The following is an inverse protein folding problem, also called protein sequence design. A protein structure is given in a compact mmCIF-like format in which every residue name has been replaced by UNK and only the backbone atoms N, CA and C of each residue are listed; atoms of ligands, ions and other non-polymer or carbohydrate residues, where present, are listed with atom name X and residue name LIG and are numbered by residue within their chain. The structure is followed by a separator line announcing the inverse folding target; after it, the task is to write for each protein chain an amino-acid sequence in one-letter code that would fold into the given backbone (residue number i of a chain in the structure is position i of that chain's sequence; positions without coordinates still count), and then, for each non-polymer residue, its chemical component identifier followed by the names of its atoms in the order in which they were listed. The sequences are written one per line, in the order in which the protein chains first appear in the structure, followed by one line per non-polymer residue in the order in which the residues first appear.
data_IF_924024921589
#
_entry.id   IF_924024921589
#
_cell.length_a   1.000
_cell.length_b   1.000
_cell.length_c   1.000
_cell.angle_alpha   90.00
_cell.angle_beta   90.00
_cell.angle_gamma   90.00
#
_symmetry.space_group_name_H-M   'P 1'
#
loop_
_entity.id
_entity.type
_entity.pdbx_description
1 polymer ?
#
# COMPACT_ATOMS: atom_id res chain seq x y z
N UNK A 1 -6.44 -10.16 23.94
CA UNK A 1 -4.69 -10.06 24.55
C UNK A 1 -4.10 -11.55 24.57
N UNK A 2 -4.72 -12.66 23.60
CA UNK A 2 -3.88 -13.78 23.20
C UNK A 2 -3.30 -13.86 22.01
N UNK A 3 -3.03 -13.35 20.98
CA UNK A 3 -2.93 -13.32 19.59
C UNK A 3 -1.07 -13.37 19.51
N UNK A 4 -0.57 -12.18 20.07
CA UNK A 4 1.08 -11.92 20.16
C UNK A 4 1.59 -13.05 20.80
N UNK A 5 0.94 -13.75 21.81
CA UNK A 5 1.77 -15.38 22.59
C UNK A 5 1.96 -16.35 21.58
N UNK A 6 1.59 -16.32 20.62
CA UNK A 6 1.01 -17.61 19.67
C UNK A 6 2.25 -17.52 18.28
N UNK A 7 2.27 -15.81 17.83
CA UNK A 7 3.43 -14.98 16.96
C UNK A 7 4.84 -15.35 17.29
N UNK A 8 5.06 -14.82 18.47
CA UNK A 8 6.34 -14.67 18.76
C UNK A 8 6.91 -16.22 18.98
N UNK A 9 6.10 -17.26 19.65
CA UNK A 9 6.76 -18.47 19.78
C UNK A 9 6.98 -19.11 17.82
N UNK A 10 6.10 -19.09 17.14
CA UNK A 10 6.08 -19.03 15.26
C UNK A 10 7.46 -18.31 15.51
N UNK A 11 7.89 -17.37 15.44
CA UNK A 11 9.25 -16.20 15.29
C UNK A 11 10.63 -17.23 15.67
N UNK A 12 10.40 -17.04 17.08
CA UNK A 12 11.29 -18.07 17.67
C UNK A 12 11.75 -19.36 17.38
N UNK A 13 10.88 -20.12 16.97
CA UNK A 13 10.81 -21.46 15.75
C UNK A 13 11.48 -21.24 14.53
N UNK A 14 10.76 -20.44 13.78
CA UNK A 14 11.51 -19.83 12.37
C UNK A 14 13.46 -19.56 12.54
N UNK A 15 13.75 -18.57 13.70
CA UNK A 15 15.23 -18.22 14.31
C UNK A 15 16.12 -19.61 14.39
N UNK A 16 15.06 -20.51 15.27
CA UNK A 16 15.92 -21.62 15.64
C UNK A 16 15.70 -22.96 14.44
N UNK A 17 14.57 -23.36 13.63
CA UNK A 17 15.39 -23.86 12.34
C UNK A 17 16.27 -23.58 11.48
N UNK A 18 16.61 -21.74 11.34
CA UNK A 18 17.60 -21.19 10.60
C UNK A 18 19.14 -21.51 11.45
N UNK A 19 18.21 -21.87 12.29
CA UNK A 19 20.00 -21.64 13.66
C UNK A 19 20.31 -22.97 14.20
N UNK A 20 20.45 -24.45 13.90
CA UNK A 20 19.81 -25.36 14.77
C UNK A 20 20.99 -25.66 15.59
N UNK A 21 22.34 -25.24 15.53
CA UNK A 21 23.28 -24.68 16.94
C UNK A 21 23.16 -24.09 17.87
N UNK A 22 21.95 -22.72 17.79
CA UNK A 22 21.75 -21.95 18.29
C UNK A 22 21.01 -22.45 19.53
N UNK A 23 21.53 -21.78 21.03
CA UNK A 23 20.82 -22.04 22.43
C UNK A 23 20.26 -20.47 22.68
N UNK A 24 19.53 -20.72 24.05
CA UNK A 24 18.58 -19.06 24.36
C UNK A 24 18.18 -18.49 23.59
N UNK A 25 16.95 -19.03 23.20
CA UNK A 25 16.53 -18.07 21.51
C UNK A 25 15.37 -17.59 22.68
N UNK A 26 15.32 -16.19 22.38
CA UNK A 26 14.35 -15.46 23.04
C UNK A 26 14.10 -14.18 22.36
N UNK A 27 12.79 -13.55 22.65
CA UNK A 27 12.16 -12.67 21.57
C UNK A 27 12.77 -11.57 22.89
N UNK A 28 13.91 -10.34 22.09
CA UNK A 28 13.63 -9.43 23.45
C UNK A 28 12.72 -8.29 23.10
N UNK A 29 12.58 -7.63 21.96
CA UNK A 29 11.63 -6.57 21.33
C UNK A 29 11.15 -6.75 20.47
N UNK A 30 9.90 -5.81 20.21
CA UNK A 30 8.73 -6.32 19.27
C UNK A 30 8.10 -4.24 19.08
N UNK A 31 8.55 -3.79 17.82
CA UNK A 31 8.45 -2.83 17.38
C UNK A 31 6.99 -3.11 16.16
N UNK A 32 6.30 -2.16 16.05
CA UNK A 32 5.63 -1.54 14.80
C UNK A 32 6.41 -1.02 13.96
N UNK A 33 6.22 -2.00 12.70
CA UNK A 33 7.23 -1.44 11.67
C UNK A 33 6.56 -1.75 10.11
N UNK A 34 6.21 -0.57 9.68
CA UNK A 34 5.85 -0.37 8.46
C UNK A 34 4.31 -0.83 8.33
N UNK A 35 3.59 -2.11 7.54
CA UNK A 35 2.57 -2.70 7.83
C UNK A 35 2.81 -3.61 8.44
N UNK A 36 3.91 -4.05 9.79
CA UNK A 36 3.52 -5.32 10.01
C UNK A 36 4.09 -4.97 10.95
N UNK A 37 4.82 -6.34 11.94
CA UNK A 37 5.58 -6.32 13.45
C UNK A 37 6.59 -6.59 12.99
N UNK A 38 7.94 -5.61 13.62
CA UNK A 38 9.62 -6.56 13.64
C UNK A 38 9.90 -6.63 14.59
N UNK A 39 10.12 -8.33 15.01
CA UNK A 39 10.65 -8.86 16.36
C UNK A 39 12.43 -8.96 16.55
N UNK A 40 12.57 -8.78 17.47
CA UNK A 40 13.75 -9.11 17.87
C UNK A 40 14.59 -10.13 18.58
N UNK A 41 15.20 -11.02 18.04
CA UNK A 41 14.81 -12.47 18.25
C UNK A 41 16.37 -12.73 18.56
N UNK A 42 17.06 -12.42 20.42
CA UNK A 42 18.11 -12.60 20.96
C UNK A 42 19.08 -14.38 20.89
N UNK A 43 19.90 -14.83 20.34
CA UNK A 43 20.19 -16.41 20.27
C UNK A 43 21.85 -16.30 20.38
N UNK A 44 22.34 -17.43 21.32
CA UNK A 44 23.94 -17.35 21.58
C UNK A 44 24.25 -18.76 20.52
N UNK A 45 24.71 -18.66 19.73
CA UNK A 45 25.83 -19.92 18.63
C UNK A 45 26.87 -20.34 20.13
N UNK A 46 27.51 -22.08 19.69
CA UNK A 46 28.18 -22.45 20.44
C UNK A 46 29.50 -21.85 21.14
N UNK A 47 29.90 -20.81 20.32
CA UNK A 47 30.92 -19.86 20.70
C UNK A 47 30.78 -18.79 21.51
N UNK A 48 29.47 -19.38 22.75
CA UNK A 48 28.90 -18.44 23.46
C UNK A 48 28.66 -17.19 23.25
N UNK A 49 29.21 -16.28 22.11
CA UNK A 49 28.75 -15.52 21.00
C UNK A 49 27.52 -14.89 21.23
N UNK A 50 26.84 -14.01 21.47
CA UNK A 50 25.08 -13.23 21.87
C UNK A 50 24.79 -12.77 20.35
N UNK A 51 24.42 -13.36 19.76
CA UNK A 51 23.80 -12.71 18.38
C UNK A 51 21.77 -12.08 18.26
N UNK A 52 21.92 -11.40 16.99
CA UNK A 52 20.45 -10.64 16.91
C UNK A 52 20.06 -10.72 15.54
N UNK A 53 19.03 -11.57 15.49
CA UNK A 53 18.01 -11.53 14.03
C UNK A 53 17.09 -10.72 14.26
N UNK A 54 16.18 -10.13 13.67
CA UNK A 54 15.46 -10.01 13.00
C UNK A 54 14.29 -10.26 12.15
N UNK A 55 13.39 -10.38 12.69
CA UNK A 55 11.71 -11.03 12.10
C UNK A 55 10.94 -10.28 11.69
N UNK A 56 10.75 -10.28 10.13
CA UNK A 56 9.63 -9.23 10.04
C UNK A 56 8.22 -10.41 9.65
N UNK A 57 7.14 -9.48 10.46
CA UNK A 57 5.67 -10.44 10.41
C UNK A 57 4.79 -9.48 9.64
N UNK A 58 4.37 -9.39 8.29
CA UNK A 58 3.76 -8.49 7.65
C UNK A 58 2.74 -9.59 6.79
N UNK A 59 1.09 -9.80 7.43
CA UNK A 59 0.29 -10.48 7.13
C UNK A 59 0.52 -11.44 7.45
N UNK A 60 0.26 -12.46 6.73
CA UNK A 60 0.58 -14.42 6.90
C UNK A 60 2.25 -14.61 6.45
N UNK A 61 2.88 -13.35 6.14
CA UNK A 61 4.34 -14.02 5.76
C UNK A 61 5.35 -13.69 7.13
N UNK A 62 6.28 -14.15 6.83
CA UNK A 62 7.70 -13.89 8.09
C UNK A 62 8.62 -14.37 7.59
N UNK A 63 9.52 -13.10 7.18
CA UNK A 63 10.75 -12.71 6.54
C UNK A 63 11.91 -12.11 7.50
N UNK A 64 13.08 -13.70 7.28
CA UNK A 64 13.81 -13.33 8.56
C UNK A 64 15.39 -12.79 7.94
N UNK A 65 15.81 -12.00 8.83
CA UNK A 65 16.86 -11.17 8.97
C UNK A 65 18.06 -11.21 9.42
N UNK A 66 18.77 -11.13 9.07
CA UNK A 66 20.26 -11.70 9.72
C UNK A 66 21.50 -10.57 9.77
N UNK A 67 20.99 -9.63 9.47
CA UNK A 67 22.13 -8.53 9.21
C UNK A 67 20.68 -7.32 9.00
N UNK A 68 21.31 -6.59 9.48
CA UNK A 68 20.49 -4.86 9.62
C UNK A 68 20.30 -4.28 8.51
N UNK A 69 21.74 -4.48 7.53
CA UNK A 69 22.05 -4.02 6.14
C UNK A 69 20.90 -4.39 5.16
N UNK A 70 20.14 -5.77 5.27
CA UNK A 70 19.21 -6.39 4.77
C UNK A 70 17.88 -5.40 4.99
N UNK A 71 17.45 -5.55 6.27
CA UNK A 71 16.62 -4.62 6.15
C UNK A 71 16.08 -3.43 5.75
N UNK A 72 17.62 -2.42 6.01
CA UNK A 72 17.46 -1.26 5.09
C UNK A 72 17.43 -0.99 3.78
N UNK A 73 18.11 -2.33 3.41
CA UNK A 73 17.72 -2.40 1.63
C UNK A 73 15.67 -2.55 1.27
N UNK A 74 15.88 -2.93 2.62
CA UNK A 74 14.16 -3.04 2.07
C UNK A 74 13.29 -2.31 2.33
N UNK A 75 13.40 -1.57 3.24
CA UNK A 75 12.60 -0.53 4.02
C UNK A 75 12.80 0.27 2.80
N UNK A 76 14.19 0.74 1.54
CA UNK A 76 14.49 1.65 0.64
C UNK A 76 13.33 1.44 -0.79
N UNK A 77 13.24 0.10 -0.66
CA UNK A 77 12.57 -0.46 -1.57
C UNK A 77 10.98 -0.55 -1.56
N UNK A 78 10.46 -0.54 -0.16
CA UNK A 78 8.94 -0.72 0.40
C UNK A 78 8.69 0.81 0.36
N UNK A 79 9.79 1.95 1.07
CA UNK A 79 8.90 2.99 1.11
C UNK A 79 8.93 3.95 -0.36
N UNK A 80 9.74 3.73 -1.38
CA UNK A 80 9.53 3.89 -2.99
C UNK A 80 7.46 3.51 -2.99
N UNK A 81 7.49 2.01 -2.53
CA UNK A 81 6.22 2.21 -3.44
C UNK A 81 4.83 2.71 -2.38
N UNK A 82 5.21 3.05 -0.72
CA UNK A 82 3.94 3.10 -0.01
C UNK A 82 3.13 4.32 -0.23
N UNK A 83 4.01 5.47 -0.48
CA UNK A 83 3.09 6.83 -0.40
C UNK A 83 2.53 7.40 -2.44
N UNK A 84 3.15 7.02 -2.90
CA UNK A 84 2.61 7.54 -4.52
C UNK A 84 2.16 5.93 -5.15
N UNK A 85 2.22 5.09 -4.95
CA UNK A 85 1.52 3.71 -5.59
C UNK A 85 0.50 3.40 -4.56
N UNK A 86 -0.11 4.09 -3.39
CA UNK A 86 -0.94 3.82 -2.70
C UNK A 86 -2.01 4.85 -3.32
N UNK A 87 -1.78 6.15 -3.68
CA UNK A 87 -2.68 6.98 -4.42
C UNK A 87 -2.74 6.63 -5.84
N UNK A 88 -1.28 6.11 -6.68
CA UNK A 88 -1.85 5.64 -7.71
C UNK A 88 -2.50 4.36 -7.95
N UNK A 89 -2.31 3.25 -7.64
CA UNK A 89 -2.84 2.15 -7.23
C UNK A 89 -4.53 1.92 -7.54
N UNK A 90 -5.22 3.04 -6.39
CA UNK A 90 -6.20 3.30 -6.57
C UNK A 90 -6.87 4.20 -7.59
N UNK A 91 -6.41 4.73 -7.66
CA UNK A 91 -6.40 5.14 -9.58
C UNK A 91 -6.34 4.13 -10.50
N UNK A 92 -5.29 3.75 -10.12
CA UNK A 92 -4.91 3.17 -11.33
C UNK A 92 -6.09 1.46 -11.32
N UNK A 93 -6.49 1.29 -10.08
CA UNK A 93 -7.40 0.15 -9.71
C UNK A 93 -9.12 0.30 -10.71
N UNK A 94 -8.73 1.57 -10.49
CA UNK A 94 -9.90 2.80 -10.87
C UNK A 94 -10.00 2.77 -12.58
N UNK A 95 -8.48 3.04 -12.57
CA UNK A 95 -8.13 3.22 -14.61
C UNK A 95 -8.76 1.37 -15.11
N UNK A 96 -9.06 0.16 -14.66
CA UNK A 96 -9.24 -0.28 -15.45
C UNK A 96 -11.07 -0.40 -15.86
N UNK A 97 -11.83 0.07 -15.13
CA UNK A 97 -12.92 0.64 -15.59
C UNK A 97 -13.10 1.93 -16.38
N UNK A 98 -12.93 2.08 -17.50
CA UNK A 98 -12.73 3.09 -18.76
C UNK A 98 -14.19 3.65 -17.87
N UNK A 99 -15.66 3.19 -18.02
CA UNK A 99 -16.26 3.79 -17.17
C UNK A 99 -16.78 4.73 -15.87
N UNK A 100 -15.64 4.47 -15.67
CA UNK A 100 -15.82 5.47 -14.10
C UNK A 100 -14.53 6.37 -14.66
N UNK A 101 -13.37 6.46 -15.21
CA UNK A 101 -12.71 7.40 -15.60
C UNK A 101 -13.39 8.80 -16.20
N UNK A 102 -14.40 8.46 -16.81
CA UNK A 102 -14.82 9.29 -18.00
C UNK A 102 -15.67 9.79 -16.92
N UNK A 103 -16.96 8.94 -16.26
CA UNK A 103 -17.61 9.81 -15.19
C UNK A 103 -16.46 10.65 -14.46
N UNK A 104 -15.64 10.47 -13.75
CA UNK A 104 -15.16 11.44 -12.65
C UNK A 104 -14.31 12.07 -13.24
N UNK A 105 -14.15 12.11 -14.93
CA UNK A 105 -13.66 13.78 -15.46
C UNK A 105 -14.80 14.29 -15.61
N UNK A 106 -15.93 13.67 -15.93
CA UNK A 106 -17.13 14.51 -16.08
C UNK A 106 -17.78 14.94 -15.08
N UNK A 107 -17.65 14.94 -13.72
CA UNK A 107 -17.68 15.15 -12.23
C UNK A 107 -16.88 16.10 -12.47
N UNK A 108 -15.68 16.12 -12.50
CA UNK A 108 -14.72 17.28 -12.26
C UNK A 108 -14.68 18.45 -13.17
N UNK A 109 -15.22 18.67 -14.20
CA UNK A 109 -15.36 19.26 -15.36
C UNK A 109 -16.59 19.99 -14.93
N UNK A 110 -17.55 19.69 -14.42
CA UNK A 110 -19.18 20.04 -14.00
C UNK A 110 -18.95 20.89 -12.88
N UNK A 111 -18.14 20.61 -11.70
CA UNK A 111 -18.00 20.57 -10.54
C UNK A 111 -17.46 22.08 -10.71
N UNK A 112 -16.23 22.28 -11.98
CA UNK A 112 -15.22 23.25 -12.29
C UNK A 112 -15.89 24.46 -12.46
N UNK A 113 -16.84 24.11 -13.79
CA UNK A 113 -17.97 24.89 -14.55
C UNK A 113 -19.05 25.14 -13.29
N UNK A 114 -19.51 24.92 -12.19
CA UNK A 114 -20.38 25.23 -10.81
C UNK A 114 -19.39 26.38 -10.51
N UNK A 115 -18.61 25.79 -9.76
CA UNK A 115 -17.30 26.90 -8.96
C UNK A 115 -17.24 27.98 -10.05
N UNK A 116 -16.77 27.56 -11.10
CA UNK A 116 -16.50 29.12 -11.77
C UNK A 116 -18.11 30.14 -12.03
N UNK A 117 -19.26 29.29 -12.59
CA UNK A 117 -20.50 30.12 -12.72
C UNK A 117 -21.26 30.78 -11.64
N UNK A 118 -21.18 29.85 -10.03
CA UNK A 118 -21.83 30.36 -8.58
C UNK A 118 -20.53 31.25 -8.10
N UNK A 119 -19.72 30.88 -7.82
CA UNK A 119 -18.29 31.73 -6.76
C UNK A 119 -17.65 32.56 -7.80
N UNK A 120 -17.72 32.82 -9.42
CA UNK A 120 -16.80 33.71 -9.81
C UNK A 120 -17.95 34.59 -10.46
N UNK A 121 -19.18 34.79 -10.74
CA UNK A 121 -19.71 36.02 -11.22
C UNK A 121 -19.81 35.89 -12.86
N UNK A 122 -19.96 34.53 -13.29
CA UNK A 122 -20.29 34.10 -13.95
C UNK A 122 -19.08 34.57 -15.42
N UNK A 123 -17.56 34.41 -14.80
CA UNK A 123 -16.92 34.43 -15.55
C UNK A 123 -17.19 33.47 -16.96
N UNK A 124 -16.69 33.56 -18.41
CA UNK A 124 -16.92 33.05 -19.44
C UNK A 124 -16.28 31.58 -18.99
N UNK A 125 -16.81 30.74 -18.97
CA UNK A 125 -16.50 29.14 -19.46
C UNK A 125 -15.71 28.65 -20.31
N UNK A 126 -14.65 28.37 -20.39
CA UNK A 126 -13.69 28.26 -21.69
C UNK A 126 -14.65 27.43 -22.39
N UNK A 127 -14.19 27.29 -23.79
CA UNK A 127 -14.85 26.55 -24.72
C UNK A 127 -14.47 25.11 -24.77
N UNK A 128 -12.99 24.82 -24.25
CA UNK A 128 -12.65 23.59 -23.78
C UNK A 128 -13.13 22.78 -23.38
N UNK A 129 -13.66 23.26 -22.20
CA UNK A 129 -14.50 22.95 -20.93
C UNK A 129 -15.86 22.39 -21.56
N UNK A 130 -16.69 23.27 -21.85
CA UNK A 130 -18.17 22.55 -22.16
C UNK A 130 -17.99 22.02 -23.54
N UNK A 131 -16.97 21.67 -24.73
CA UNK A 131 -16.47 20.65 -25.64
C UNK A 131 -16.19 19.28 -24.82
N UNK A 132 -15.33 19.63 -23.66
CA UNK A 132 -14.86 18.05 -23.46
C UNK A 132 -16.10 17.40 -22.59
N UNK A 133 -16.91 18.45 -22.15
CA UNK A 133 -17.84 17.82 -21.03
C UNK A 133 -19.22 17.44 -22.29
N UNK A 134 -19.49 18.07 -23.66
CA UNK A 134 -20.37 17.28 -24.84
C UNK A 134 -19.66 16.30 -25.35
N UNK A 135 -18.60 15.91 -25.53
CA UNK A 135 -17.68 14.91 -25.84
C UNK A 135 -18.42 13.48 -24.94
N UNK A 136 -18.12 13.79 -23.71
CA UNK A 136 -18.42 12.91 -22.99
C UNK A 136 -19.86 12.10 -22.19
N UNK A 137 -20.69 13.70 -22.64
CA UNK A 137 -22.14 13.11 -22.85
C UNK A 137 -22.54 12.51 -23.69
N UNK A 138 -21.83 12.71 -24.74
CA UNK A 138 -22.62 12.05 -25.80
C UNK A 138 -21.94 10.52 -26.49
N UNK A 139 -20.74 10.34 -25.44
CA UNK A 139 -20.04 8.92 -25.33
C UNK A 139 -21.12 8.08 -24.23
N UNK A 140 -20.89 9.04 -23.73
CA UNK A 140 -22.18 8.35 -22.47
C UNK A 140 -23.98 7.63 -22.56
N UNK A 141 -24.25 8.95 -23.55
CA UNK A 141 -25.45 8.30 -24.19
C UNK A 141 -25.51 7.68 -25.56
N UNK A 142 -24.19 7.58 -26.21
CA UNK A 142 -24.05 6.94 -27.39
C UNK A 142 -24.18 5.31 -27.04
N UNK A 143 -23.65 5.09 -25.81
CA UNK A 143 -23.07 3.72 -25.11
C UNK A 143 -24.85 3.17 -24.36
N UNK A 144 -25.23 4.05 -23.77
CA UNK A 144 -26.97 3.76 -23.26
C UNK A 144 -27.82 3.47 -24.53
N UNK A 145 -27.49 4.09 -25.76
CA UNK A 145 -28.56 3.46 -26.70
C UNK A 145 -27.91 2.56 -27.47
N UNK A 146 -27.17 1.92 -27.90
CA UNK A 146 -26.26 0.89 -28.34
C UNK A 146 -26.64 -0.64 -27.30
N UNK A 147 -27.02 -0.20 -25.95
CA UNK A 147 -27.32 -1.69 -25.15
C UNK A 147 -28.88 -1.57 -25.40
N UNK A 148 -29.43 -0.92 -26.06
CA UNK A 148 -30.83 -1.26 -26.35
C UNK A 148 -31.26 -2.10 -27.50
N UNK A 149 -30.19 -2.35 -28.36
CA UNK A 149 -30.96 -2.86 -29.69
C UNK A 149 -30.32 -4.48 -29.76
#
# INVERSE_FOLDING_TARGET
MVASTNKAESVARIVQDANPACTDVRVVDVKQFLDGELYSVAFKEPDEKGYLNRVYVHGSKMDLYRNDELLLSILGATYSRSMVMSIFSSIVSACRDVQFISGIIALGIAATIGYMTIWHNGMQIPDILGNALTIILGFYFGRASARET
#
